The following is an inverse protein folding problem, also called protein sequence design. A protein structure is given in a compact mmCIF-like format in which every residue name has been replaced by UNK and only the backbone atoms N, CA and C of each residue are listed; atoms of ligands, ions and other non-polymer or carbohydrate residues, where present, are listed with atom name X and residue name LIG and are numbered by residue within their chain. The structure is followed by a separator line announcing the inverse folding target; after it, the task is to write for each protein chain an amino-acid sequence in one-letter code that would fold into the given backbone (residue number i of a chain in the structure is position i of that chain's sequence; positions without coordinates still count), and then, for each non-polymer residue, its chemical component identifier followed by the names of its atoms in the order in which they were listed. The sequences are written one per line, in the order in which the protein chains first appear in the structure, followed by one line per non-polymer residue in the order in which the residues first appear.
data_IF_642296925051
#
_entry.id   IF_642296925051
#
_cell.length_a   1.000
_cell.length_b   1.000
_cell.length_c   1.000
_cell.angle_alpha   90.00
_cell.angle_beta   90.00
_cell.angle_gamma   90.00
#
_symmetry.space_group_name_H-M   'P 1'
#
loop_
_entity.id
_entity.type
_entity.pdbx_description
1 polymer ?
#
# COMPACT_ATOMS: atom_id res chain seq x y z
N UNK A 1 11.79 -12.23 -6.97
CA UNK A 1 10.29 -11.66 -7.60
C UNK A 1 10.68 -10.62 -6.48
N UNK A 2 10.24 -9.21 -6.68
CA UNK A 2 9.68 -8.61 -5.46
C UNK A 2 8.52 -8.93 -4.84
N UNK A 3 7.53 -9.64 -5.06
CA UNK A 3 6.08 -9.93 -4.39
C UNK A 3 6.04 -10.72 -5.63
N UNK A 4 4.86 -11.35 -5.25
CA UNK A 4 3.97 -12.49 -5.56
C UNK A 4 2.51 -12.51 -5.98
N UNK A 5 2.04 -12.78 -6.72
CA UNK A 5 0.95 -12.45 -7.92
C UNK A 5 -0.08 -13.21 -7.66
N UNK A 6 -1.05 -13.45 -7.58
CA UNK A 6 -2.29 -14.31 -7.25
C UNK A 6 -4.15 -14.00 -7.66
N UNK A 7 -4.49 -13.95 -8.83
CA UNK A 7 -5.50 -13.49 -9.22
C UNK A 7 -5.11 -11.94 -9.74
N UNK A 8 -6.05 -11.47 -8.62
CA UNK A 8 -5.94 -9.78 -8.26
C UNK A 8 -5.15 -9.72 -6.94
N UNK A 9 -4.79 -10.25 -6.52
CA UNK A 9 -3.97 -10.40 -4.97
C UNK A 9 -2.65 -10.15 -5.37
N UNK A 10 -1.82 -8.81 -4.95
CA UNK A 10 -0.36 -8.59 -4.94
C UNK A 10 0.00 -8.66 -3.64
N UNK A 11 1.14 -9.89 -3.70
CA UNK A 11 1.13 -9.72 -1.99
C UNK A 11 2.68 -9.75 -1.96
N UNK A 12 3.55 -8.57 -1.41
CA UNK A 12 4.68 -8.28 -0.81
C UNK A 12 5.40 -7.97 0.68
N UNK A 13 4.65 -9.03 0.94
CA UNK A 13 5.11 -9.31 2.77
C UNK A 13 6.61 -9.71 2.62
N UNK A 14 7.06 -8.77 3.90
CA UNK A 14 8.93 -9.48 3.97
C UNK A 14 9.39 -9.12 3.03
N UNK A 15 9.54 -7.79 2.38
CA UNK A 15 10.42 -8.17 0.79
C UNK A 15 10.95 -6.99 1.25
N UNK A 16 11.43 -6.64 2.16
CA UNK A 16 12.51 -4.91 2.85
C UNK A 16 12.57 -4.03 1.77
N UNK A 17 11.16 -3.63 1.21
CA UNK A 17 11.10 -2.86 0.46
C UNK A 17 10.97 -1.83 0.75
N UNK A 18 12.06 -0.50 0.60
CA UNK A 18 11.72 1.31 0.84
C UNK A 18 11.07 1.73 0.61
N UNK A 19 9.84 1.26 -0.77
CA UNK A 19 8.60 2.23 -0.89
C UNK A 19 7.65 1.05 -1.36
N UNK A 20 6.86 1.40 -2.46
CA UNK A 20 5.52 0.74 -3.10
C UNK A 20 5.82 0.15 -4.23
N UNK A 21 6.09 -0.58 -4.89
CA UNK A 21 7.12 -0.78 -6.11
C UNK A 21 5.84 -0.23 -7.28
N UNK A 22 6.42 -0.04 -8.54
CA UNK A 22 5.84 0.91 -9.32
C UNK A 22 4.78 -0.08 -10.54
N UNK A 23 5.24 -1.66 -10.51
CA UNK A 23 4.81 -2.42 -11.50
C UNK A 23 3.76 -3.02 -10.78
N UNK A 24 2.74 -2.35 -9.86
CA UNK A 24 1.37 -3.10 -9.16
C UNK A 24 0.29 -3.28 -10.28
N UNK A 25 -0.29 -4.01 -10.63
CA UNK A 25 -1.29 -4.10 -12.32
C UNK A 25 -2.45 -3.23 -11.41
N UNK A 26 -3.22 -2.36 -12.56
CA UNK A 26 -4.13 -1.79 -12.35
C UNK A 26 -5.75 -2.57 -11.91
N UNK A 27 -5.61 -3.58 -11.95
CA UNK A 27 -6.71 -5.02 -11.69
C UNK A 27 -6.35 -5.32 -10.65
N UNK A 28 -5.24 -4.43 -9.63
CA UNK A 28 -5.23 -5.50 -8.41
C UNK A 28 -6.27 -4.97 -7.47
N UNK A 29 -6.82 -5.86 -6.67
CA UNK A 29 -8.12 -5.62 -5.44
C UNK A 29 -7.24 -5.93 -4.15
N UNK A 30 -6.46 -6.74 -3.87
CA UNK A 30 -5.93 -7.14 -2.98
C UNK A 30 -4.37 -6.60 -2.85
N UNK A 31 -3.85 -5.80 -1.54
CA UNK A 31 -2.33 -5.08 -1.75
C UNK A 31 -1.94 -5.55 -0.60
N UNK A 32 -1.18 -6.47 -0.58
CA UNK A 32 -0.65 -6.71 1.25
C UNK A 32 1.05 -5.90 0.96
N UNK A 33 1.49 -4.97 2.02
CA UNK A 33 2.29 -4.20 1.95
C UNK A 33 2.87 -4.32 3.34
N UNK A 34 2.80 -5.59 4.06
CA UNK A 34 3.28 -5.35 5.86
C UNK A 34 4.64 -6.19 5.45
N UNK A 35 5.61 -5.66 6.77
CA UNK A 35 7.04 -5.87 7.10
C UNK A 35 7.39 -5.42 6.42
N UNK A 36 7.50 -4.35 5.90
CA UNK A 36 8.68 -3.72 5.03
C UNK A 36 9.26 -2.41 5.44
N UNK A 37 10.09 -1.61 4.52
CA UNK A 37 11.09 -1.07 5.78
C UNK A 37 10.47 0.57 4.89
N UNK A 38 8.94 0.67 4.67
CA UNK A 38 8.12 2.00 4.05
C UNK A 38 8.01 2.68 4.70
N UNK A 39 8.79 3.88 4.88
CA UNK A 39 8.55 5.21 6.19
C UNK A 39 7.48 5.84 6.38
N UNK A 40 7.39 6.00 4.49
CA UNK A 40 6.46 7.22 3.69
C UNK A 40 5.99 6.36 2.61
N UNK A 41 5.01 7.37 2.18
CA UNK A 41 4.04 6.92 0.99
C UNK A 41 4.41 8.02 -0.06
N UNK A 42 4.55 8.28 -1.07
CA UNK A 42 4.79 9.18 -2.42
C UNK A 42 3.28 10.06 -2.95
N UNK A 43 3.21 11.03 -3.16
CA UNK A 43 2.37 11.67 -3.42
C UNK A 43 1.54 10.98 -4.61
N UNK A 44 0.73 10.18 -4.99
CA UNK A 44 0.05 9.96 -5.86
C UNK A 44 0.39 8.01 -5.98
N UNK A 45 1.22 7.29 -5.12
CA UNK A 45 1.77 6.34 -5.73
C UNK A 45 0.81 4.62 -5.48
N UNK A 46 -0.85 5.34 -5.29
CA UNK A 46 -2.04 4.84 -5.67
C UNK A 46 -2.79 5.13 -6.12
N UNK A 47 -2.71 6.03 -7.27
CA UNK A 47 -3.43 6.79 -7.88
C UNK A 47 -4.13 6.00 -9.03
N UNK A 48 -3.44 4.95 -9.23
CA UNK A 48 -3.45 4.13 -10.60
C UNK A 48 -4.71 3.23 -10.39
N UNK A 49 -4.38 2.73 -8.98
CA UNK A 49 -5.22 1.32 -8.22
C UNK A 49 -6.32 1.47 -8.04
N UNK A 50 -7.36 1.96 -9.44
CA UNK A 50 -8.55 2.43 -8.99
C UNK A 50 -9.38 1.00 -8.76
N UNK A 51 -9.22 0.07 -8.72
CA UNK A 51 -9.73 -1.64 -8.63
C UNK A 51 -9.36 -1.94 -7.46
N UNK A 52 -8.21 -1.16 -6.53
CA UNK A 52 -8.46 -1.50 -5.22
C UNK A 52 -9.54 -1.66 -4.04
N UNK A 53 -9.84 -2.81 -3.45
CA UNK A 53 -10.55 -3.05 -2.56
C UNK A 53 -10.12 -3.09 -1.28
N UNK A 54 -8.91 -3.66 -1.07
CA UNK A 54 -8.37 -3.72 0.50
C UNK A 54 -7.03 -3.56 0.33
N UNK A 55 -5.87 -3.06 1.63
CA UNK A 55 -4.72 -3.40 1.34
C UNK A 55 -4.80 -3.11 3.00
N UNK A 56 -2.94 -4.05 2.85
CA UNK A 56 -2.67 -3.95 4.49
C UNK A 56 -1.17 -3.30 4.25
N UNK A 57 -0.86 -2.53 5.60
CA UNK A 57 0.11 -2.03 5.41
C UNK A 57 0.68 -1.95 7.04
N UNK A 58 1.71 -2.28 7.79
CA UNK A 58 2.26 -2.36 9.10
C UNK A 58 3.56 -2.14 9.15
N UNK A 59 4.08 -1.46 9.77
CA UNK A 59 5.79 -1.80 9.96
C UNK A 59 6.04 0.09 10.45
N UNK A 60 6.20 0.92 9.46
CA UNK A 60 6.89 2.01 10.26
C UNK A 60 6.80 3.14 9.38
N UNK A 61 5.14 3.50 8.63
CA UNK A 61 4.79 4.52 8.31
C UNK A 61 4.59 5.57 9.00
N UNK A 62 5.24 6.99 9.26
CA UNK A 62 5.15 7.80 9.69
C UNK A 62 4.00 8.97 9.81
N UNK A 63 3.71 9.23 8.49
CA UNK A 63 2.54 9.96 7.81
C UNK A 63 2.23 9.47 6.82
N UNK A 64 0.88 9.96 6.67
CA UNK A 64 0.59 9.52 5.13
C UNK A 64 -0.14 10.85 4.43
N UNK A 65 0.42 10.83 3.01
CA UNK A 65 -0.10 12.23 2.37
C UNK A 65 -1.46 12.88 2.47
N UNK A 66 -1.94 13.94 2.07
CA UNK A 66 -3.19 14.24 2.06
C UNK A 66 -3.22 14.25 0.63
N UNK A 67 -4.75 12.94 0.82
CA UNK A 67 -4.84 12.71 -0.77
C UNK A 67 -4.17 11.36 -1.43
N UNK A 68 -3.73 10.69 -0.24
CA UNK A 68 -3.02 9.18 -0.88
C UNK A 68 -4.15 8.18 -1.35
N UNK A 69 -4.89 8.28 -1.05
CA UNK A 69 -6.59 7.74 -1.39
C UNK A 69 -7.25 8.29 -1.69
N UNK A 70 -7.21 9.33 -2.53
CA UNK A 70 -8.25 10.24 -3.28
C UNK A 70 -9.38 9.47 -5.17
N UNK A 71 -8.21 8.54 -5.22
CA UNK A 71 -8.50 8.03 -6.29
C UNK A 71 -8.50 6.16 -6.35
N UNK A 72 -8.95 5.72 -5.08
CA UNK A 72 -8.98 4.59 -4.90
C UNK A 72 -10.57 4.34 -4.64
N UNK A 73 -11.65 4.83 -5.74
CA UNK A 73 -13.09 4.71 -5.78
C UNK A 73 -13.24 3.34 -5.07
N UNK A 74 -13.03 1.91 -5.28
CA UNK A 74 -13.61 0.91 -4.70
C UNK A 74 -12.91 0.29 -3.59
N UNK A 75 -12.55 1.25 -2.59
CA UNK A 75 -11.87 1.25 -1.73
C UNK A 75 -12.71 1.08 -0.12
N UNK A 76 -12.60 -0.33 0.44
CA UNK A 76 -13.46 -0.35 1.50
C UNK A 76 -12.93 -0.59 2.98
N UNK A 77 -11.78 -1.43 2.36
CA UNK A 77 -10.52 -1.52 3.97
C UNK A 77 -9.65 -0.99 3.46
N UNK A 78 -8.81 0.09 4.91
CA UNK A 78 -7.61 -0.05 4.94
C UNK A 78 -7.10 -0.37 6.09
N UNK A 79 -6.40 -1.18 6.89
CA UNK A 79 -5.36 -1.65 7.72
C UNK A 79 -4.15 -0.58 7.73
N UNK A 80 -3.68 -0.06 8.59
CA UNK A 80 -2.68 1.00 8.97
C UNK A 80 -1.96 0.91 10.40
N UNK A 81 -2.39 -0.53 11.38
CA UNK A 81 -1.68 -0.97 12.29
C UNK A 81 -0.38 -0.72 12.33
N UNK A 82 0.13 -0.93 13.92
CA UNK A 82 1.62 -0.97 14.12
C UNK A 82 2.38 0.16 13.16
N UNK A 83 1.65 1.36 13.26
CA UNK A 83 2.97 2.12 12.85
C UNK A 83 3.21 3.25 13.29
N UNK A 84 4.23 3.80 13.78
CA UNK A 84 5.07 4.99 14.45
C UNK A 84 4.17 6.68 14.04
N UNK A 85 3.02 6.58 14.12
CA UNK A 85 2.52 7.76 13.39
C UNK A 85 3.34 9.48 14.24
N UNK A 86 3.52 10.05 13.24
CA UNK A 86 3.95 11.28 14.00
C UNK A 86 2.62 12.17 13.87
N UNK A 87 1.95 12.51 14.90
CA UNK A 87 0.65 13.27 14.89
C UNK A 87 1.14 15.06 15.49
N UNK A 88 1.95 15.55 15.28
CA UNK A 88 3.13 16.60 15.13
C UNK A 88 2.23 17.53 14.26
#
# INVERSE_FOLDING_TARGET
SQCSCSGKTVDCYSRSLASVPAGIPTTTQVLGLSSNQITKLEPGVFDRLTALQSRVNAGQLKSIPRGAFDNLKSLTHIWLYNNPWDCA
#
